data_IF_269108519870
#
_entry.id   IF_269108519870
#
_cell.length_a   1.000
_cell.length_b   1.000
_cell.length_c   1.000
_cell.angle_alpha   90.00
_cell.angle_beta   90.00
_cell.angle_gamma   90.00
#
_symmetry.space_group_name_H-M   'P 1'
#
loop_
_entity.id
_entity.type
_entity.pdbx_description
1 polymer ?
#
# COMPACT_ATOMS: atom_id res chain seq x y z
N UNK A 1 24.54 6.76 -7.96
CA UNK A 1 23.57 5.78 -8.43
C UNK A 1 23.51 4.37 -9.19
N UNK A 2 23.65 3.49 -8.42
CA UNK A 2 24.16 2.17 -8.75
C UNK A 2 23.05 1.80 -9.64
N UNK A 3 22.19 2.01 -10.23
CA UNK A 3 20.58 1.68 -10.74
C UNK A 3 20.05 0.59 -9.90
N UNK A 4 19.74 1.22 -8.47
CA UNK A 4 19.18 -0.01 -7.44
C UNK A 4 18.23 1.11 -7.26
N UNK A 5 16.98 0.54 -7.42
CA UNK A 5 15.79 1.30 -6.92
C UNK A 5 15.05 0.26 -5.22
N UNK A 6 15.65 1.83 -4.22
CA UNK A 6 15.22 1.63 -2.90
C UNK A 6 13.84 2.50 -2.75
N UNK A 7 12.86 2.24 -2.41
CA UNK A 7 11.82 2.42 -1.75
C UNK A 7 11.64 2.10 -0.34
N UNK A 8 10.89 2.86 0.20
CA UNK A 8 10.16 2.38 1.29
C UNK A 8 9.18 2.86 1.89
N UNK A 9 8.00 1.77 2.65
CA UNK A 9 6.65 1.77 2.63
C UNK A 9 6.40 1.97 3.79
N UNK A 10 5.53 3.03 3.79
CA UNK A 10 4.80 3.05 5.01
C UNK A 10 3.32 2.34 5.01
N UNK A 11 2.95 1.54 5.96
CA UNK A 11 1.99 0.80 5.78
C UNK A 11 1.27 1.21 7.38
N UNK A 12 0.56 2.52 7.52
CA UNK A 12 -0.28 2.74 8.35
C UNK A 12 -1.95 2.57 8.33
N UNK A 13 -2.09 1.33 9.29
CA UNK A 13 -3.55 1.04 9.58
C UNK A 13 -3.05 -0.61 9.25
N UNK A 14 -4.82 -0.99 10.06
CA UNK A 14 -5.02 -2.85 9.88
C UNK A 14 -5.18 -3.05 8.91
N UNK A 15 -4.39 -4.64 8.37
CA UNK A 15 -4.57 -5.03 7.11
C UNK A 15 -5.70 -5.92 7.75
N UNK A 16 -6.26 -6.55 5.99
CA UNK A 16 -7.70 -7.23 6.38
C UNK A 16 -6.73 -8.73 6.54
N UNK A 17 -7.39 -9.86 7.43
CA UNK A 17 -7.08 -10.84 7.94
C UNK A 17 -7.55 -11.75 7.04
N UNK A 18 -6.68 -12.99 6.41
CA UNK A 18 -6.83 -13.77 5.53
C UNK A 18 -8.00 -14.45 5.67
N UNK A 19 -8.78 -15.13 5.11
CA UNK A 19 -10.05 -15.71 5.48
C UNK A 19 -11.27 -15.28 5.69
N UNK A 20 -10.91 -14.26 6.48
CA UNK A 20 -12.34 -13.15 6.97
C UNK A 20 -12.78 -12.03 6.03
N UNK A 21 -14.28 -12.61 5.69
CA UNK A 21 -14.42 -11.35 5.18
C UNK A 21 -15.05 -9.79 5.66
N UNK A 22 -14.98 -8.95 4.71
CA UNK A 22 -14.64 -7.45 5.33
C UNK A 22 -16.04 -7.13 5.93
N UNK A 23 -15.65 -6.55 7.27
CA UNK A 23 -16.68 -6.31 7.78
C UNK A 23 -17.80 -5.19 6.80
N UNK A 24 -19.24 -5.59 6.39
CA UNK A 24 -19.93 -4.99 6.05
C UNK A 24 -20.43 -3.56 6.30
N UNK A 25 -20.63 -3.72 7.83
CA UNK A 25 -21.32 -2.58 8.49
C UNK A 25 -19.87 -1.56 8.59
N UNK A 26 -18.73 -1.99 8.42
CA UNK A 26 -17.20 -0.81 8.24
C UNK A 26 -16.40 -1.03 7.51
N UNK A 27 -16.96 -0.88 5.92
CA UNK A 27 -16.63 -0.78 4.51
C UNK A 27 -14.51 -0.16 4.70
N UNK A 28 -13.80 0.02 3.85
CA UNK A 28 -13.23 0.34 3.76
C UNK A 28 -11.71 1.07 4.85
N UNK A 29 -12.61 0.58 5.95
CA UNK A 29 -11.99 0.34 7.68
C UNK A 29 -10.12 -0.26 7.87
N UNK A 30 -9.93 -1.10 6.79
CA UNK A 30 -9.21 -1.89 6.61
C UNK A 30 -8.24 -2.01 5.46
N UNK A 31 -7.11 -1.99 5.31
CA UNK A 31 -6.08 -1.77 3.95
C UNK A 31 -6.17 -3.91 3.42
N UNK A 32 -6.33 -3.70 2.27
CA UNK A 32 -6.60 -4.71 0.90
C UNK A 32 -5.42 -5.46 0.90
N UNK A 33 -5.11 -6.98 1.31
CA UNK A 33 -3.42 -7.17 0.73
C UNK A 33 -2.95 -7.08 -0.64
N UNK A 34 -4.53 -7.42 -1.25
CA UNK A 34 -4.15 -7.14 -2.60
C UNK A 34 -4.06 -5.96 -2.87
N UNK A 35 -4.71 -4.67 -2.84
CA UNK A 35 -4.34 -3.29 -2.89
C UNK A 35 -3.12 -3.40 -2.15
N UNK A 36 -2.41 -3.57 -1.41
CA UNK A 36 -0.91 -3.34 -1.05
C UNK A 36 -0.07 -3.94 -2.42
N UNK A 37 -0.41 -5.03 -2.41
CA UNK A 37 0.40 -5.94 -3.49
C UNK A 37 0.81 -4.97 -4.78
N UNK A 38 -0.70 -4.49 -4.90
CA UNK A 38 -0.56 -3.83 -6.23
C UNK A 38 0.64 -2.74 -6.13
N UNK A 39 0.25 -1.86 -5.24
CA UNK A 39 1.58 -0.47 -4.70
C UNK A 39 2.45 -0.69 -5.06
N UNK A 40 3.09 -2.57 -4.48
CA UNK A 40 4.46 -3.21 -4.88
C UNK A 40 5.11 -3.11 -5.97
N UNK A 41 3.90 -3.55 -6.65
CA UNK A 41 4.04 -3.82 -8.10
C UNK A 41 3.88 -2.44 -8.99
N UNK A 42 3.94 -1.38 -9.09
CA UNK A 42 3.28 -0.59 -9.73
C UNK A 42 4.74 0.62 -9.28
N UNK A 43 5.09 0.31 -7.72
CA UNK A 43 6.72 0.73 -7.59
C UNK A 43 7.71 0.15 -8.19
N UNK A 44 7.43 -1.34 -8.39
CA UNK A 44 8.40 -1.78 -9.30
C UNK A 44 8.87 -1.88 -10.20
N UNK A 45 7.49 -1.10 -11.31
CA UNK A 45 7.37 -0.81 -12.68
C UNK A 45 7.52 0.42 -12.75
N UNK A 46 8.20 1.24 -11.75
CA UNK A 46 8.41 2.92 -12.33
C UNK A 46 10.01 2.86 -13.17
N UNK A 47 9.34 3.99 -14.10
CA UNK A 47 10.44 3.89 -15.02
C UNK A 47 11.77 4.44 -14.22
N UNK A 48 13.33 4.39 -14.56
CA UNK A 48 13.80 5.03 -13.62
C UNK A 48 14.69 6.26 -13.47
N UNK A 49 13.58 7.36 -13.83
CA UNK A 49 14.12 8.67 -14.12
C UNK A 49 13.28 9.40 -13.31
N UNK A 50 11.71 8.09 -12.34
CA UNK A 50 10.42 8.63 -11.54
C UNK A 50 10.74 7.91 -10.57
N UNK A 51 11.67 7.25 -9.55
CA UNK A 51 11.82 6.50 -8.79
C UNK A 51 11.25 7.17 -7.52
N UNK A 52 10.05 6.58 -6.90
CA UNK A 52 9.36 6.92 -5.46
C UNK A 52 10.55 6.23 -4.16
N UNK A 53 11.13 7.05 -3.53
CA UNK A 53 11.78 6.56 -2.26
C UNK A 53 10.42 6.12 -1.15
N UNK A 54 9.48 7.00 -1.00
CA UNK A 54 8.46 6.52 -0.09
C UNK A 54 7.06 6.79 -0.01
N UNK A 55 6.36 5.37 0.16
CA UNK A 55 5.12 5.19 -0.09
C UNK A 55 4.35 4.91 0.82
N UNK A 56 3.72 6.39 0.85
CA UNK A 56 2.10 5.58 2.11
C UNK A 56 0.70 5.65 2.20
N UNK A 57 0.62 4.10 2.89
CA UNK A 57 -0.54 3.47 1.93
C UNK A 57 -1.51 3.25 3.42
N UNK A 58 -2.63 4.14 3.87
CA UNK A 58 -3.53 4.30 5.13
C UNK A 58 -4.77 3.74 4.44
N UNK A 59 -5.83 3.53 5.47
CA UNK A 59 -7.18 2.89 4.75
C UNK A 59 -7.54 4.36 4.68
N UNK A 60 -8.89 4.53 3.88
CA UNK A 60 -9.64 5.80 3.16
C UNK A 60 -10.22 6.19 4.49
N UNK A 61 -10.61 5.70 5.75
CA UNK A 61 -11.83 6.07 6.84
C UNK A 61 -11.02 7.17 7.49
N UNK A 62 -9.92 7.51 7.62
CA UNK A 62 -8.96 7.94 8.24
C UNK A 62 -9.42 10.04 8.41
N UNK A 63 -9.92 10.31 9.20
CA UNK A 63 -10.19 11.82 9.21
C UNK A 63 -9.27 12.58 9.46
N UNK A 64 -9.19 14.17 8.31
CA UNK A 64 -8.19 14.66 8.62
C UNK A 64 -8.42 16.33 9.17
#
# INVERSE_FOLDING_TARGET
PKNIHVAHFIIDGQIEPPGQAAEPDRPDRRLSPDAIAETYLAVHRQHRSAWSFEVDLRPWVETF
#
